data_IF_939285664184
#
_entry.id   IF_939285664184
#
_cell.length_a   1.000
_cell.length_b   1.000
_cell.length_c   1.000
_cell.angle_alpha   90.00
_cell.angle_beta   90.00
_cell.angle_gamma   90.00
#
_symmetry.space_group_name_H-M   'P 1'
#
loop_
_entity.id
_entity.type
_entity.pdbx_description
1 polymer ?
#
# COMPACT_ATOMS: atom_id res chain seq x y z
N UNK A 1 -50.14 -16.29 -49.58
CA UNK A 1 -48.97 -16.74 -49.16
C UNK A 1 -48.66 -16.35 -48.12
N UNK A 2 -47.38 -16.53 -47.44
CA UNK A 2 -47.01 -16.28 -45.58
C UNK A 2 -46.85 -14.95 -45.42
N UNK A 3 -46.98 -14.18 -44.59
CA UNK A 3 -46.57 -13.24 -43.87
C UNK A 3 -45.33 -13.80 -42.89
N UNK A 4 -44.29 -13.09 -43.06
CA UNK A 4 -43.08 -13.72 -42.58
C UNK A 4 -42.21 -12.38 -41.73
N UNK A 5 -42.71 -12.35 -40.34
CA UNK A 5 -42.81 -12.06 -39.12
C UNK A 5 -41.59 -11.80 -38.39
N UNK A 6 -40.51 -10.85 -39.01
CA UNK A 6 -39.23 -11.40 -37.98
C UNK A 6 -39.34 -10.08 -36.89
N UNK A 7 -39.05 -11.20 -35.66
CA UNK A 7 -39.17 -10.60 -34.78
C UNK A 7 -37.40 -10.84 -34.11
N UNK A 8 -37.27 -9.17 -34.02
CA UNK A 8 -35.89 -8.92 -33.56
C UNK A 8 -36.01 -8.73 -31.50
N UNK A 9 -35.18 -10.33 -31.44
CA UNK A 9 -34.85 -10.28 -30.11
C UNK A 9 -34.05 -9.15 -29.22
N UNK A 10 -34.25 -8.15 -29.02
CA UNK A 10 -33.02 -7.10 -28.18
C UNK A 10 -32.98 -8.11 -26.81
N UNK A 11 -31.64 -8.90 -26.84
CA UNK A 11 -31.15 -9.23 -25.69
C UNK A 11 -30.82 -7.84 -24.72
N UNK A 12 -31.81 -6.98 -24.24
CA UNK A 12 -30.96 -6.27 -23.48
C UNK A 12 -30.61 -6.47 -22.34
N UNK A 13 -29.04 -6.55 -22.19
CA UNK A 13 -28.62 -6.84 -20.77
C UNK A 13 -28.73 -5.59 -19.99
N UNK A 14 -30.01 -6.16 -19.42
CA UNK A 14 -30.40 -5.07 -17.91
C UNK A 14 -29.51 -5.54 -16.80
N UNK A 15 -28.45 -4.44 -16.15
CA UNK A 15 -27.79 -4.10 -15.48
C UNK A 15 -29.10 -3.86 -14.77
N UNK A 16 -29.12 -5.22 -13.58
CA UNK A 16 -29.88 -4.95 -12.27
C UNK A 16 -29.19 -4.43 -11.62
N UNK A 17 -30.27 -3.04 -10.35
CA UNK A 17 -29.75 -2.16 -10.08
C UNK A 17 -28.91 -3.06 -8.70
N UNK A 18 -27.61 -2.51 -8.23
CA UNK A 18 -27.09 -2.89 -6.96
C UNK A 18 -27.77 -2.94 -5.98
N UNK A 19 -27.93 -4.36 -5.64
CA UNK A 19 -29.24 -5.08 -4.77
C UNK A 19 -28.54 -4.55 -3.14
N UNK A 20 -29.42 -4.09 -2.58
CA UNK A 20 -29.68 -3.36 -0.84
C UNK A 20 -28.50 -4.62 -0.14
N UNK A 21 -27.30 -4.02 -0.19
CA UNK A 21 -26.61 -4.37 0.95
C UNK A 21 -26.97 -4.50 2.39
N UNK A 22 -26.32 -5.43 3.63
CA UNK A 22 -26.17 -4.50 4.99
C UNK A 22 -25.25 -4.09 5.51
N UNK A 23 -26.49 -2.93 6.34
CA UNK A 23 -25.17 -2.01 7.21
C UNK A 23 -25.33 -2.33 8.88
N UNK A 24 -24.53 -2.44 9.27
CA UNK A 24 -24.00 -2.68 10.20
C UNK A 24 -22.96 -1.22 12.19
N UNK A 25 -23.34 -1.28 12.53
CA UNK A 25 -22.70 -0.57 13.15
C UNK A 25 -21.70 -1.38 14.20
N UNK A 26 -20.50 -0.94 14.64
CA UNK A 26 -19.57 -1.51 15.10
C UNK A 26 -18.93 -0.55 16.47
N UNK A 27 -18.73 0.23 16.66
CA UNK A 27 -18.60 1.41 17.64
C UNK A 27 -19.79 3.04 17.84
N UNK A 28 -19.82 3.36 18.74
CA UNK A 28 -19.97 4.52 18.78
C UNK A 28 -19.14 5.53 19.12
N UNK A 29 -18.62 6.11 17.73
CA UNK A 29 -17.91 7.23 17.54
C UNK A 29 -18.46 8.12 16.91
N UNK A 30 -17.75 9.33 17.28
CA UNK A 30 -18.54 10.86 16.57
C UNK A 30 -18.18 10.75 14.72
N UNK A 31 -19.58 11.14 13.93
CA UNK A 31 -19.32 11.31 12.94
C UNK A 31 -18.02 12.48 12.47
N UNK A 32 -17.61 12.78 11.08
CA UNK A 32 -16.76 13.21 10.60
C UNK A 32 -17.00 14.73 10.68
N UNK A 33 -16.32 15.25 10.51
CA UNK A 33 -16.49 17.01 10.33
C UNK A 33 -16.89 17.64 8.85
N UNK A 34 -15.53 17.06 8.39
CA UNK A 34 -15.42 17.59 6.82
C UNK A 34 -15.20 16.47 5.40
N UNK A 35 -15.60 16.65 4.55
CA UNK A 35 -15.68 16.13 3.23
C UNK A 35 -14.26 15.65 2.88
N UNK A 36 -13.89 14.84 2.20
CA UNK A 36 -12.20 14.87 1.93
C UNK A 36 -12.04 15.32 0.34
N UNK A 37 -11.37 15.77 -0.11
CA UNK A 37 -11.19 16.23 -1.49
C UNK A 37 -10.99 15.68 -2.58
N UNK A 38 -11.98 15.43 -3.43
CA UNK A 38 -11.76 14.74 -4.46
C UNK A 38 -11.35 14.93 -5.83
N UNK A 39 -11.22 14.23 -6.75
CA UNK A 39 -10.97 14.71 -8.42
C UNK A 39 -11.67 13.83 -9.15
N UNK A 40 -11.62 14.31 -10.13
CA UNK A 40 -11.61 13.39 -11.40
C UNK A 40 -11.41 11.86 -11.67
N UNK A 41 -11.63 10.72 -11.94
CA UNK A 41 -10.79 9.79 -12.41
C UNK A 41 -9.96 10.02 -13.87
N UNK A 42 -10.05 10.78 -14.42
CA UNK A 42 -8.93 11.27 -15.63
C UNK A 42 -7.82 11.69 -14.71
N UNK A 43 -8.05 12.46 -13.99
CA UNK A 43 -6.98 13.37 -13.15
C UNK A 43 -6.04 12.67 -12.24
N UNK A 44 -6.85 11.57 -11.94
CA UNK A 44 -6.05 10.47 -11.02
C UNK A 44 -5.15 9.56 -12.08
N UNK A 45 -5.43 9.22 -12.55
CA UNK A 45 -4.93 8.52 -13.50
C UNK A 45 -3.87 9.36 -14.14
N UNK A 46 -3.78 11.01 -14.86
CA UNK A 46 -2.83 11.59 -15.21
C UNK A 46 -1.92 11.73 -14.13
N UNK A 47 -2.41 11.90 -12.72
CA UNK A 47 -1.50 11.96 -11.66
C UNK A 47 -0.89 10.87 -11.38
N UNK A 48 -1.23 9.47 -11.52
CA UNK A 48 -0.32 8.13 -11.47
C UNK A 48 0.54 8.05 -12.36
N UNK A 49 -0.08 8.23 -13.64
CA UNK A 49 1.08 8.32 -14.84
C UNK A 49 2.10 9.15 -14.68
N UNK A 50 2.50 10.28 -13.97
CA UNK A 50 3.15 11.44 -13.34
C UNK A 50 4.10 10.53 -12.36
N UNK A 51 3.47 10.04 -11.67
CA UNK A 51 3.67 9.49 -10.23
C UNK A 51 4.91 8.20 -10.97
N UNK A 52 4.46 7.39 -12.26
CA UNK A 52 4.95 5.75 -12.42
C UNK A 52 6.33 6.40 -13.49
N UNK A 53 6.27 7.73 -13.79
CA UNK A 53 7.28 8.01 -14.51
C UNK A 53 8.25 8.91 -13.65
N UNK A 54 8.26 8.83 -12.49
CA UNK A 54 8.87 9.11 -11.26
C UNK A 54 8.96 10.62 -10.82
N UNK A 55 8.00 10.77 -11.36
CA UNK A 55 7.67 12.71 -10.69
C UNK A 55 7.76 12.82 -9.70
N UNK A 56 7.49 12.34 -8.76
CA UNK A 56 7.56 12.92 -7.07
C UNK A 56 9.06 13.38 -6.43
N UNK A 57 8.94 14.13 -5.91
CA UNK A 57 10.02 14.81 -5.26
C UNK A 57 10.33 16.01 -6.48
N UNK A 58 9.80 17.03 -6.45
CA UNK A 58 10.36 18.52 -6.78
C UNK A 58 9.91 19.81 -7.82
N UNK A 59 10.60 20.99 -7.39
CA UNK A 59 9.68 22.18 -8.46
C UNK A 59 9.39 21.41 -9.86
N UNK A 60 9.74 20.46 -10.68
CA UNK A 60 10.27 20.05 -11.93
C UNK A 60 8.91 19.88 -12.87
N UNK A 61 7.83 19.84 -11.80
CA UNK A 61 6.45 19.20 -12.57
C UNK A 61 5.46 20.39 -13.38
N UNK A 62 6.44 21.25 -13.89
CA UNK A 62 5.43 22.34 -14.34
C UNK A 62 5.93 22.93 -15.94
N UNK A 63 7.05 22.31 -15.91
CA UNK A 63 7.88 22.54 -17.59
C UNK A 63 8.27 20.87 -18.75
N UNK A 64 7.39 20.07 -17.66
CA UNK A 64 7.29 18.92 -18.83
C UNK A 64 5.75 18.10 -19.21
N UNK A 65 6.23 17.77 -20.83
CA UNK A 65 4.68 17.37 -21.16
C UNK A 65 4.59 16.08 -21.37
N UNK A 66 3.70 15.76 -20.26
CA UNK A 66 3.22 14.35 -20.39
C UNK A 66 2.29 14.22 -21.06
N UNK A 67 2.49 13.40 -22.75
CA UNK A 67 1.60 12.47 -23.51
C UNK A 67 0.91 11.65 -22.30
N UNK A 68 -0.01 11.69 -21.87
CA UNK A 68 -0.82 10.67 -21.06
C UNK A 68 -1.58 9.44 -22.01
N UNK A 69 -1.63 10.08 -23.71
CA UNK A 69 -2.27 8.92 -23.91
C UNK A 69 -3.38 7.62 -23.91
N UNK A 70 -3.98 8.29 -22.83
CA UNK A 70 -5.22 7.58 -22.94
C UNK A 70 -6.38 7.06 -23.88
N UNK A 71 -6.60 6.08 -24.09
CA UNK A 71 -7.17 5.79 -25.53
C UNK A 71 -8.82 5.68 -24.91
N UNK A 72 -9.14 4.92 -23.79
CA UNK A 72 -10.19 4.51 -23.09
C UNK A 72 -10.34 4.16 -21.76
N UNK A 73 -10.99 4.74 -20.82
CA UNK A 73 -11.20 4.71 -19.60
C UNK A 73 -12.85 3.58 -19.06
N UNK A 74 -12.81 3.31 -17.76
CA UNK A 74 -14.19 2.72 -17.32
C UNK A 74 -14.68 4.25 -16.58
N UNK A 75 -16.16 4.15 -17.00
CA UNK A 75 -16.96 5.38 -16.46
C UNK A 75 -17.36 5.66 -15.00
N UNK A 76 -16.66 6.41 -14.25
CA UNK A 76 -16.74 7.00 -12.94
C UNK A 76 -17.33 8.21 -13.13
N UNK A 77 -18.97 8.83 -13.04
CA UNK A 77 -19.10 9.94 -12.60
C UNK A 77 -19.16 10.76 -11.66
N UNK A 78 -18.64 10.26 -10.57
CA UNK A 78 -18.23 10.92 -8.95
C UNK A 78 -16.99 11.08 -8.96
N UNK A 79 -16.72 12.04 -8.30
CA UNK A 79 -15.70 12.23 -7.92
C UNK A 79 -14.77 11.13 -7.15
N UNK A 80 -13.79 10.97 -6.84
CA UNK A 80 -12.94 10.12 -6.09
C UNK A 80 -12.13 10.46 -5.23
N UNK A 81 -11.90 10.47 -4.03
CA UNK A 81 -10.91 10.43 -3.20
C UNK A 81 -9.86 9.48 -3.65
N UNK A 82 -8.29 10.46 -3.08
CA UNK A 82 -7.38 9.50 -4.07
C UNK A 82 -5.99 9.88 -3.17
N UNK A 83 -5.48 8.20 -3.21
CA UNK A 83 -4.45 7.29 -2.34
C UNK A 83 -3.27 7.19 -2.88
N UNK A 84 -3.31 7.48 -4.27
CA UNK A 84 -1.95 6.63 -5.30
C UNK A 84 -2.03 5.60 -5.17
N UNK A 85 -1.40 4.88 -5.07
CA UNK A 85 -0.93 3.24 -5.45
C UNK A 85 -2.31 2.33 -4.37
N UNK A 86 -2.30 2.81 -3.35
CA UNK A 86 -2.97 1.96 -2.26
C UNK A 86 -4.28 2.46 -1.62
N UNK A 87 -5.64 2.89 -3.29
CA UNK A 87 -7.05 3.36 -2.64
C UNK A 87 -7.49 2.71 -1.20
N UNK A 88 -7.73 1.17 -1.55
CA UNK A 88 -8.32 -0.02 -0.46
C UNK A 88 -7.47 0.67 0.87
N UNK A 89 -6.33 0.26 1.01
CA UNK A 89 -5.86 0.49 1.81
C UNK A 89 -5.54 1.80 2.34
N UNK A 90 -5.09 2.38 2.06
CA UNK A 90 -4.83 4.24 2.42
C UNK A 90 -6.64 4.16 3.01
N UNK A 91 -7.21 4.08 2.05
CA UNK A 91 -9.08 4.51 2.22
C UNK A 91 -9.25 4.40 3.99
N UNK A 92 -8.94 2.42 3.86
CA UNK A 92 -9.61 1.98 5.00
C UNK A 92 -8.89 2.35 6.17
N UNK A 93 -7.42 3.14 6.27
CA UNK A 93 -6.44 3.99 7.23
C UNK A 93 -7.14 5.06 7.37
N UNK A 94 -7.80 5.86 6.06
CA UNK A 94 -8.75 7.25 6.93
C UNK A 94 -9.99 6.94 7.29
N UNK A 95 -10.55 5.95 6.82
CA UNK A 95 -11.75 5.65 7.29
C UNK A 95 -11.52 5.43 9.07
N UNK A 96 -10.44 4.33 9.28
CA UNK A 96 -10.38 4.33 10.55
C UNK A 96 -9.61 5.38 11.62
N UNK A 97 -8.54 6.00 11.08
CA UNK A 97 -8.41 7.24 11.08
C UNK A 97 -9.33 8.77 11.83
N UNK A 98 -10.23 8.93 10.92
CA UNK A 98 -11.14 9.59 10.90
C UNK A 98 -12.87 9.30 11.31
N UNK A 99 -13.33 7.99 11.60
CA UNK A 99 -14.19 7.32 11.77
C UNK A 99 -15.38 7.40 10.71
N UNK A 100 -15.18 7.23 9.57
CA UNK A 100 -15.45 7.30 8.48
C UNK A 100 -16.34 5.94 8.29
N UNK A 101 -17.60 5.91 8.33
CA UNK A 101 -18.02 4.63 7.62
C UNK A 101 -17.55 4.09 6.31
N UNK A 102 -17.57 2.48 6.22
CA UNK A 102 -16.32 2.09 5.47
C UNK A 102 -17.72 0.96 4.66
N UNK A 103 -16.93 0.87 3.18
CA UNK A 103 -18.47 -0.11 2.37
C UNK A 103 -17.74 -0.89 1.71
N UNK A 104 -17.89 -2.55 1.81
CA UNK A 104 -17.02 -3.77 0.93
C UNK A 104 -18.44 -4.68 0.06
N UNK A 105 -17.46 -4.67 -0.77
CA UNK A 105 -18.16 -5.43 -1.79
C UNK A 105 -17.71 -7.24 -1.98
N UNK A 106 -18.27 -7.98 -2.37
CA UNK A 106 -17.90 -9.51 -3.32
C UNK A 106 -16.94 -9.16 -4.10
N UNK A 107 -16.45 -8.30 -5.13
CA UNK A 107 -15.82 -7.67 -6.08
C UNK A 107 -14.88 -7.22 -5.44
N UNK A 108 -14.73 -6.31 -4.55
CA UNK A 108 -13.75 -5.42 -4.20
C UNK A 108 -12.81 -6.62 -3.13
N UNK A 109 -13.30 -7.48 -2.73
CA UNK A 109 -12.59 -8.05 -1.34
C UNK A 109 -12.44 -9.60 -2.46
N UNK A 110 -12.87 -9.96 -3.56
CA UNK A 110 -12.58 -11.23 -4.55
C UNK A 110 -11.19 -10.22 -5.48
N UNK A 111 -11.19 -9.01 -5.44
CA UNK A 111 -10.02 -8.27 -6.63
C UNK A 111 -8.71 -8.23 -5.69
N UNK A 112 -8.39 -7.84 -4.33
CA UNK A 112 -7.57 -7.90 -3.59
C UNK A 112 -7.18 -9.50 -3.12
N UNK A 113 -7.96 -10.12 -3.69
CA UNK A 113 -7.41 -11.75 -3.44
C UNK A 113 -7.01 -12.08 -4.66
N UNK A 114 -7.63 -11.61 -5.82
CA UNK A 114 -7.15 -12.12 -7.02
C UNK A 114 -5.68 -11.44 -7.70
N UNK A 115 -5.50 -10.37 -7.02
CA UNK A 115 -4.36 -9.40 -7.23
C UNK A 115 -2.76 -10.18 -6.07
N UNK A 116 -3.56 -10.86 -4.98
CA UNK A 116 -2.68 -11.39 -3.98
C UNK A 116 -2.12 -13.04 -4.75
N UNK A 117 -3.27 -13.50 -5.39
CA UNK A 117 -2.82 -14.50 -6.23
C UNK A 117 -1.84 -14.03 -7.63
N UNK A 118 -2.06 -13.60 -8.32
CA UNK A 118 -1.22 -12.73 -9.62
C UNK A 118 0.34 -12.11 -8.94
N UNK A 119 0.19 -12.41 -7.67
CA UNK A 119 1.75 -11.44 -6.90
C UNK A 119 2.12 -12.84 -6.63
N UNK A 120 1.54 -13.69 -5.91
CA UNK A 120 2.19 -15.36 -5.95
C UNK A 120 2.33 -15.67 -7.17
N UNK A 121 1.51 -15.51 -8.59
CA UNK A 121 2.52 -16.38 -9.63
C UNK A 121 3.34 -15.38 -10.31
N UNK A 122 3.60 -14.18 -9.88
CA UNK A 122 5.07 -13.36 -10.06
C UNK A 122 6.02 -13.50 -9.22
N UNK A 123 5.84 -13.88 -8.15
CA UNK A 123 6.99 -13.94 -6.94
C UNK A 123 7.67 -15.67 -7.03
N UNK A 124 6.78 -16.38 -7.33
CA UNK A 124 7.31 -17.54 -7.57
C UNK A 124 7.23 -18.58 -9.34
N UNK A 125 7.53 -17.54 -10.10
CA UNK A 125 7.34 -18.02 -11.63
C UNK A 125 8.10 -19.02 -11.63
N UNK A 126 9.07 -18.96 -11.04
CA UNK A 126 9.79 -20.37 -11.25
C UNK A 126 9.67 -21.53 -10.36
N UNK A 127 9.27 -21.63 -9.05
CA UNK A 127 9.20 -22.13 -8.02
C UNK A 127 7.88 -22.94 -8.36
N UNK A 128 6.59 -22.16 -8.88
CA UNK A 128 5.65 -23.03 -9.11
C UNK A 128 5.39 -24.34 -9.85
N UNK A 129 7.19 -24.17 -10.50
CA UNK A 129 7.50 -25.33 -11.19
C UNK A 129 7.35 -26.75 -10.33
N UNK A 130 7.78 -26.34 -9.00
CA UNK A 130 8.54 -27.75 -8.18
C UNK A 130 8.93 -27.15 -6.69
N UNK A 131 8.39 -26.24 -5.78
CA UNK A 131 7.68 -26.04 -4.02
C UNK A 131 8.90 -25.58 -3.22
N UNK A 132 8.44 -25.71 -1.94
CA UNK A 132 9.01 -25.61 -0.64
C UNK A 132 8.90 -24.27 0.19
N UNK A 133 9.56 -24.20 1.49
CA UNK A 133 9.06 -23.20 2.67
C UNK A 133 10.56 -23.22 3.93
N UNK A 134 10.53 -22.55 4.53
CA UNK A 134 9.75 -22.19 5.71
C UNK A 134 10.15 -21.61 7.20
N UNK A 135 8.95 -20.98 7.78
CA UNK A 135 8.72 -20.17 9.14
C UNK A 135 9.93 -18.86 9.23
N UNK A 136 9.85 -17.91 10.34
CA UNK A 136 9.38 -17.89 12.15
C UNK A 136 9.41 -16.57 12.49
N UNK A 137 8.56 -16.12 13.81
CA UNK A 137 8.80 -14.84 14.04
C UNK A 137 7.63 -14.85 15.42
N UNK A 138 7.93 -14.00 16.53
CA UNK A 138 7.92 -13.14 17.65
C UNK A 138 6.69 -12.26 18.05
N UNK A 139 7.12 -11.69 19.08
CA UNK A 139 5.87 -10.53 19.90
C UNK A 139 6.42 -9.50 20.59
N UNK A 140 5.67 -8.14 20.75
CA UNK A 140 5.66 -7.02 21.93
C UNK A 140 4.13 -6.78 22.72
N UNK A 141 4.74 -5.94 24.00
CA UNK A 141 3.31 -5.84 24.36
C UNK A 141 2.85 -4.10 24.45
N UNK A 142 1.86 -4.02 24.99
CA UNK A 142 1.35 -2.52 24.73
C UNK A 142 0.89 -2.01 25.86
N UNK A 143 0.45 -0.78 26.72
CA UNK A 143 -0.51 -0.06 28.29
C UNK A 143 -1.26 0.75 27.44
N UNK A 144 -2.87 0.57 27.69
CA UNK A 144 -3.46 1.98 26.92
C UNK A 144 -4.23 2.55 28.35
N UNK A 145 -4.30 4.05 28.41
CA UNK A 145 -4.54 4.93 29.23
C UNK A 145 -6.47 4.77 29.29
N UNK A 146 -7.03 5.14 30.28
CA UNK A 146 -8.79 4.71 29.91
C UNK A 146 -9.45 6.30 30.01
N UNK A 147 -10.35 6.28 29.12
CA UNK A 147 -10.92 7.34 28.91
C UNK A 147 -10.64 8.74 28.48
N UNK A 148 -11.24 9.53 28.64
CA UNK A 148 -11.13 11.33 28.32
C UNK A 148 -10.95 11.30 29.64
N UNK A 149 -9.60 12.62 29.28
CA UNK A 149 -9.14 12.83 30.48
C UNK A 149 -9.10 14.84 30.49
N UNK A 150 -8.98 15.15 29.22
CA UNK A 150 -9.88 16.60 28.94
C UNK A 150 -11.06 17.29 29.11
N UNK A 151 -12.30 16.65 28.53
CA UNK A 151 -13.01 16.79 28.91
C UNK A 151 -14.13 16.37 30.20
N UNK A 152 -13.29 16.11 31.09
CA UNK A 152 -13.89 15.45 32.63
C UNK A 152 -13.05 16.23 33.34
N UNK A 153 -13.42 16.63 34.32
CA UNK A 153 -13.22 17.52 35.86
C UNK A 153 -12.32 16.41 36.21
N UNK A 154 -13.20 15.26 36.47
CA UNK A 154 -12.98 14.25 37.20
C UNK A 154 -12.12 13.28 36.96
N UNK A 155 -11.14 13.25 36.16
CA UNK A 155 -10.31 12.62 35.27
C UNK A 155 -9.27 11.73 36.17
N UNK A 156 -9.30 10.70 36.53
CA UNK A 156 -8.35 10.34 37.19
C UNK A 156 -6.74 10.27 36.65
N UNK A 157 -6.21 11.72 36.37
CA UNK A 157 -5.11 12.03 35.77
C UNK A 157 -3.78 10.94 37.33
N UNK A 158 -4.37 10.95 38.09
CA UNK A 158 -3.18 10.35 39.46
C UNK A 158 -2.80 8.90 39.29
N UNK A 159 -3.54 8.31 37.93
CA UNK A 159 -3.23 6.79 37.50
C UNK A 159 -2.04 7.06 36.53
N UNK A 160 -1.71 8.07 35.92
CA UNK A 160 -0.95 7.85 34.62
C UNK A 160 0.41 8.01 35.17
N UNK A 161 1.08 8.78 35.90
CA UNK A 161 1.78 9.34 36.37
C UNK A 161 3.25 8.04 37.04
N UNK A 162 2.58 7.06 37.61
CA UNK A 162 3.07 5.74 37.80
C UNK A 162 3.28 4.88 37.09
N UNK A 163 3.42 5.10 35.61
CA UNK A 163 3.29 5.04 34.41
C UNK A 163 5.12 5.38 33.71
N UNK A 164 4.75 6.85 34.39
CA UNK A 164 6.20 7.13 33.89
C UNK A 164 7.37 6.87 34.74
N UNK A 165 7.16 6.98 35.93
CA UNK A 165 8.15 6.50 36.87
C UNK A 165 8.89 5.28 36.90
N UNK A 166 7.75 4.55 36.34
CA UNK A 166 7.92 3.10 36.67
C UNK A 166 9.13 2.37 35.29
N UNK A 167 8.48 3.83 33.74
CA UNK A 167 9.37 3.34 33.00
C UNK A 167 11.00 4.12 32.97
N UNK A 168 10.91 5.55 33.83
CA UNK A 168 12.30 6.01 34.14
C UNK A 168 13.33 5.04 35.13
N UNK A 169 12.91 4.13 36.12
CA UNK A 169 13.27 3.10 36.40
C UNK A 169 14.05 1.57 35.88
N UNK A 170 13.46 1.76 34.73
CA UNK A 170 13.72 0.90 33.80
C UNK A 170 15.07 1.26 33.17
N UNK A 171 15.51 2.33 32.76
CA UNK A 171 17.17 3.19 32.65
C UNK A 171 17.28 3.63 33.82
N UNK A 172 17.52 3.55 34.43
CA UNK A 172 17.67 4.22 35.98
C UNK A 172 18.36 3.26 37.27
N UNK A 173 17.20 2.58 37.45
CA UNK A 173 17.44 1.50 37.77
C UNK A 173 16.46 2.11 39.15
N UNK A 174 15.57 1.20 39.87
CA UNK A 174 14.35 1.26 40.88
C UNK A 174 14.59 2.30 41.94
N UNK A 175 16.29 2.30 42.49
CA UNK A 175 16.77 3.34 43.40
C UNK A 175 16.56 4.88 43.25
N UNK A 176 16.53 5.15 42.18
CA UNK A 176 16.57 6.67 41.87
C UNK A 176 15.23 7.14 42.34
N UNK A 177 14.14 6.27 41.67
CA UNK A 177 12.53 6.79 41.84
C UNK A 177 12.24 6.55 43.39
N UNK A 178 12.74 5.48 44.04
CA UNK A 178 12.92 4.95 45.45
C UNK A 178 12.99 6.96 45.98
N UNK A 179 14.37 6.96 46.29
CA UNK A 179 14.98 7.94 46.62
C UNK A 179 14.00 9.45 46.52
N UNK A 180 13.44 9.66 45.50
CA UNK A 180 12.66 10.61 44.97
C UNK A 180 11.17 10.49 44.99
N UNK A 181 10.51 9.46 45.22
CA UNK A 181 9.52 9.45 45.66
C UNK A 181 8.37 9.37 47.05
N UNK A 182 7.83 10.41 46.83
CA UNK A 182 7.56 10.44 48.31
C UNK A 182 6.57 9.38 49.04
N UNK A 183 6.82 8.68 50.12
CA UNK A 183 6.44 7.26 50.51
C UNK A 183 6.78 7.57 52.19
N UNK A 184 6.28 8.62 52.66
CA UNK A 184 6.23 9.06 53.58
C UNK A 184 4.90 8.56 55.06
N UNK A 185 5.10 8.52 56.24
CA UNK A 185 3.82 7.86 56.95
C UNK A 185 2.72 9.12 57.04
N UNK A 186 3.14 10.59 56.24
CA UNK A 186 2.25 11.64 55.81
C UNK A 186 1.59 11.68 54.45
N UNK A 187 2.18 10.43 53.67
CA UNK A 187 2.03 11.11 52.05
C UNK A 187 0.66 10.48 51.70
N UNK A 188 -0.35 11.03 51.28
CA UNK A 188 -1.42 10.71 50.40
C UNK A 188 -0.93 10.85 48.89
N UNK A 189 -1.94 10.23 48.57
CA UNK A 189 -2.26 10.39 46.64
C UNK A 189 -1.44 11.22 46.23
N UNK A 190 -2.12 12.70 46.45
CA UNK A 190 -1.77 13.74 46.00
C UNK A 190 -0.04 14.22 46.21
N UNK A 191 0.38 13.96 47.12
CA UNK A 191 2.24 14.24 47.43
C UNK A 191 2.95 12.79 46.73
N UNK A 192 1.93 11.62 46.51
CA UNK A 192 2.88 10.81 45.93
C UNK A 192 3.16 11.22 44.29
N UNK A 193 2.03 11.44 43.66
CA UNK A 193 1.90 12.37 42.29
C UNK A 193 2.69 13.45 42.14
N UNK A 194 2.60 14.23 42.95
CA UNK A 194 3.10 15.47 42.93
C UNK A 194 4.73 15.06 43.16
N UNK A 195 5.71 14.35 43.80
CA UNK A 195 6.78 13.51 44.23
C UNK A 195 6.82 12.73 42.28
N UNK A 196 6.36 12.28 41.98
CA UNK A 196 5.99 11.47 40.69
C UNK A 196 6.59 12.54 39.46
N UNK A 197 5.37 13.48 39.43
CA UNK A 197 6.04 14.74 38.61
C UNK A 197 7.29 15.56 38.67
N UNK A 198 8.00 15.45 40.14
CA UNK A 198 9.31 16.24 40.27
C UNK A 198 10.17 14.95 39.64
N UNK A 199 10.15 14.01 39.83
CA UNK A 199 10.88 12.89 39.29
C UNK A 199 10.89 13.26 37.26
N UNK A 200 9.43 13.08 36.87
CA UNK A 200 9.44 13.29 35.50
C UNK A 200 10.68 14.97 35.44
N UNK A 201 9.79 15.45 35.86
CA UNK A 201 11.29 17.02 35.86
C UNK A 201 12.50 16.63 36.09
N UNK A 202 12.97 15.96 36.81
CA UNK A 202 14.31 15.89 36.85
C UNK A 202 15.23 15.55 35.92
N UNK A 203 13.99 14.76 35.15
CA UNK A 203 14.51 13.36 34.03
C UNK A 203 13.96 14.34 32.53
N UNK A 204 13.56 15.14 32.68
CA UNK A 204 13.05 15.95 31.53
C UNK A 204 14.11 16.67 29.99
N UNK A 205 15.68 16.49 30.42
CA UNK A 205 16.77 16.58 29.71
C UNK A 205 17.30 15.53 29.29
N UNK A 206 16.80 14.51 29.40
CA UNK A 206 16.70 13.03 29.03
C UNK A 206 15.80 12.04 28.34
N UNK A 207 14.75 12.57 28.76
CA UNK A 207 13.83 11.81 28.32
C UNK A 207 12.47 12.92 27.69
N UNK A 208 11.44 12.70 26.60
CA UNK A 208 10.02 13.42 26.39
C UNK A 208 9.12 12.69 26.80
N UNK A 209 8.29 13.11 27.50
CA UNK A 209 6.98 12.85 28.17
C UNK A 209 5.71 13.18 27.16
N UNK A 210 5.45 12.00 26.53
CA UNK A 210 3.96 12.10 25.28
C UNK A 210 3.17 11.77 25.71
N UNK A 211 1.62 11.91 26.14
CA UNK A 211 0.80 11.36 26.43
C UNK A 211 0.31 11.37 24.99
N UNK A 212 -0.08 10.25 24.12
CA UNK A 212 -0.61 9.99 22.84
C UNK A 212 -2.00 9.65 23.13
N UNK A 213 -3.41 10.24 22.34
CA UNK A 213 -4.57 9.73 22.55
C UNK A 213 -5.46 9.48 20.75
N UNK A 214 -4.67 8.55 20.25
CA UNK A 214 -5.52 8.24 19.42
C UNK A 214 -6.93 7.12 19.39
N UNK A 215 -8.18 7.90 19.53
CA UNK A 215 -8.96 7.37 19.33
C UNK A 215 -9.50 7.08 17.97
N UNK A 216 -9.39 5.77 17.50
CA UNK A 216 -9.15 5.46 15.77
C UNK A 216 -10.28 4.35 16.04
N UNK A 217 -10.70 3.99 15.15
CA UNK A 217 -11.89 3.02 14.32
C UNK A 217 -13.04 3.27 13.58
N UNK A 218 -13.45 1.91 12.70
CA UNK A 218 -14.28 2.12 11.90
C UNK A 218 -15.70 2.31 13.13
N UNK A 219 -16.94 3.20 12.42
CA UNK A 219 -18.39 2.97 13.57
C UNK A 219 -19.16 1.98 12.49
N UNK A 220 -19.18 1.47 11.24
CA UNK A 220 -20.38 0.95 10.73
C UNK A 220 -19.76 0.48 9.27
N UNK A 221 -20.12 -0.64 9.05
CA UNK A 221 -19.84 -1.08 7.73
C UNK A 221 -21.07 -1.63 7.09
N UNK A 222 -21.18 -1.30 5.32
CA UNK A 222 -21.73 -1.59 4.65
C UNK A 222 -21.14 -3.05 3.82
N UNK A 223 -21.32 -3.96 3.86
CA UNK A 223 -21.53 -5.18 3.07
C UNK A 223 -22.49 -5.14 1.72
N UNK A 224 -22.27 -5.12 0.98
CA UNK A 224 -22.90 -4.77 -0.65
C UNK A 224 -22.97 -6.61 -1.28
N UNK A 225 -23.83 -6.37 -1.81
CA UNK A 225 -24.42 -8.01 -2.42
C UNK A 225 -24.58 -9.02 -1.33
N UNK A 226 -25.17 -10.41 -2.00
CA UNK A 226 -25.89 -11.19 -1.72
C UNK A 226 -24.78 -12.35 -0.66
N UNK A 227 -25.73 -13.16 0.16
CA UNK A 227 -25.30 -13.98 1.36
C UNK A 227 -24.49 -14.83 0.16
N UNK A 228 -24.80 -15.23 -0.90
CA UNK A 228 -25.04 -16.44 -1.73
C UNK A 228 -23.29 -15.79 -3.06
N UNK A 229 -22.87 -14.15 -2.65
CA UNK A 229 -21.68 -13.97 -3.78
C UNK A 229 -20.94 -13.71 -2.78
N UNK A 230 -21.38 -13.44 -1.38
CA UNK A 230 -20.30 -13.78 -0.14
C UNK A 230 -19.49 -15.15 -0.14
N UNK A 231 -20.48 -16.00 -0.05
CA UNK A 231 -20.74 -17.64 -0.42
C UNK A 231 -19.66 -18.09 -1.60
N UNK A 232 -19.79 -17.06 -2.53
CA UNK A 232 -19.07 -17.58 -3.98
C UNK A 232 -17.41 -17.24 -3.65
N UNK A 233 -17.29 -15.94 -2.95
CA UNK A 233 -16.12 -15.43 -2.27
C UNK A 233 -15.40 -16.09 -1.84
N UNK A 234 -16.03 -16.89 -0.80
CA UNK A 234 -15.50 -18.01 0.51
C UNK A 234 -14.93 -19.17 -0.22
N UNK A 235 -15.96 -19.75 -1.55
CA UNK A 235 -15.67 -21.16 -2.21
C UNK A 235 -14.59 -20.90 -3.21
N UNK A 236 -14.99 -19.58 -4.16
CA UNK A 236 -13.03 -19.42 -5.31
C UNK A 236 -12.00 -19.09 -4.06
N UNK A 237 -12.20 -18.88 -2.72
CA UNK A 237 -10.56 -18.60 -2.22
C UNK A 237 -10.49 -19.80 -1.58
N UNK A 238 -11.06 -20.65 -1.44
CA UNK A 238 -11.20 -22.58 -1.13
C UNK A 238 -10.56 -22.52 -2.38
N UNK A 239 -10.43 -22.81 -3.69
CA UNK A 239 -9.96 -23.57 -4.76
C UNK A 239 -8.52 -22.92 -5.59
N UNK A 240 -8.29 -21.63 -4.78
CA UNK A 240 -7.15 -21.17 -4.90
C UNK A 240 -5.72 -21.99 -3.81
N UNK A 241 -6.34 -22.86 -3.33
CA UNK A 241 -5.40 -23.85 -2.28
C UNK A 241 -4.50 -24.56 -3.44
N UNK A 242 -5.30 -25.50 -4.51
CA UNK A 242 -4.39 -25.86 -5.43
C UNK A 242 -3.65 -25.25 -6.04
N UNK A 243 -3.19 -23.84 -6.07
CA UNK A 243 -2.04 -23.22 -6.77
C UNK A 243 -0.90 -23.24 -5.72
N UNK A 244 -0.67 -23.96 -4.83
CA UNK A 244 0.65 -23.40 -3.30
C UNK A 244 -0.24 -22.23 -2.79
N UNK A 245 -1.09 -21.80 -2.58
CA UNK A 245 -1.36 -21.27 -1.42
C UNK A 245 -2.81 -21.63 -0.57
N UNK A 246 -2.62 -22.50 -0.07
CA UNK A 246 -3.07 -23.58 0.64
C UNK A 246 -2.94 -22.34 2.57
N UNK A 247 -1.65 -21.86 2.75
CA UNK A 247 -0.73 -20.99 3.80
C UNK A 247 -1.43 -20.16 3.77
N UNK A 248 -2.19 -19.36 2.44
CA UNK A 248 -2.92 -18.14 2.48
C UNK A 248 -4.09 -18.48 2.69
N UNK A 249 -4.70 -19.45 1.91
CA UNK A 249 -6.38 -19.82 1.50
C UNK A 249 -6.86 -19.92 3.19
N UNK A 250 -6.03 -20.51 4.35
CA UNK A 250 -6.28 -21.27 5.33
C UNK A 250 -6.17 -19.75 6.38
N UNK A 251 -5.64 -18.60 5.87
CA UNK A 251 -5.85 -17.65 6.79
C UNK A 251 -6.94 -16.76 6.44
N UNK A 252 -7.22 -16.92 5.12
CA UNK A 252 -8.45 -16.06 4.71
C UNK A 252 -10.11 -16.93 4.78
N UNK A 253 -9.90 -17.83 4.80
CA UNK A 253 -10.84 -18.83 5.38
C UNK A 253 -12.22 -18.74 6.44
N UNK A 254 -10.89 -18.48 7.18
CA UNK A 254 -12.32 -17.48 8.45
C UNK A 254 -12.38 -16.25 8.59
N UNK A 255 -11.86 -15.59 8.08
CA UNK A 255 -12.17 -14.02 7.88
C UNK A 255 -13.47 -14.31 6.89
N UNK A 256 -13.21 -14.80 5.22
CA UNK A 256 -15.18 -15.30 4.79
C UNK A 256 -15.55 -15.63 5.32
N UNK A 257 -15.85 -16.39 6.00
CA UNK A 257 -16.91 -16.91 6.76
C UNK A 257 -17.55 -15.82 7.95
N UNK A 258 -17.35 -15.00 8.39
CA UNK A 258 -17.47 -13.87 8.40
C UNK A 258 -17.78 -13.47 7.98
N UNK A 259 -17.54 -13.05 7.17
CA UNK A 259 -18.56 -12.05 5.92
C UNK A 259 -19.61 -13.03 5.47
N UNK A 260 -20.07 -14.21 5.45
CA UNK A 260 -21.17 -14.54 5.15
C UNK A 260 -22.13 -15.07 6.11
N UNK A 261 -21.74 -14.61 7.67
CA UNK A 261 -22.49 -14.58 8.65
C UNK A 261 -22.82 -13.09 8.54
N UNK A 262 -21.71 -12.03 8.21
CA UNK A 262 -22.48 -10.92 8.72
C UNK A 262 -23.33 -10.37 7.70
N UNK A 263 -23.22 -10.85 6.22
CA UNK A 263 -24.26 -10.60 5.07
C UNK A 263 -25.89 -11.22 5.36
N UNK A 264 -25.71 -12.19 6.42
CA UNK A 264 -27.05 -12.71 6.82
C UNK A 264 -27.44 -12.23 8.01
N UNK A 265 -26.97 -10.87 8.58
CA UNK A 265 -27.69 -10.79 10.05
C UNK A 265 -26.54 -11.32 11.22
N UNK A 266 -25.90 -12.47 10.81
CA UNK A 266 -25.08 -12.58 12.01
C UNK A 266 -23.74 -11.57 11.98
N UNK A 267 -23.63 -10.56 12.86
CA UNK A 267 -22.62 -9.73 12.96
C UNK A 267 -21.74 -10.01 14.34
N UNK A 268 -20.47 -10.58 14.11
CA UNK A 268 -19.13 -11.01 15.37
C UNK A 268 -18.78 -9.53 15.50
N UNK A 269 -19.28 -8.64 16.17
CA UNK A 269 -18.65 -7.43 16.59
C UNK A 269 -17.17 -7.18 16.53
N UNK A 270 -16.75 -8.35 17.20
CA UNK A 270 -15.35 -8.27 17.99
C UNK A 270 -14.41 -8.58 17.00
N UNK A 271 -14.79 -9.39 15.98
CA UNK A 271 -14.30 -9.68 14.55
C UNK A 271 -13.72 -8.38 13.60
N UNK A 272 -15.44 -7.43 13.34
CA UNK A 272 -15.23 -6.41 12.81
C UNK A 272 -14.51 -5.15 13.43
N UNK A 273 -14.43 -5.17 14.40
CA UNK A 273 -13.49 -4.30 15.54
C UNK A 273 -11.83 -4.71 15.29
N UNK A 274 -11.82 -5.70 15.09
CA UNK A 274 -10.39 -6.43 14.68
C UNK A 274 -9.75 -5.91 12.92
N UNK A 275 -10.43 -5.12 12.56
CA UNK A 275 -10.37 -5.29 10.89
C UNK A 275 -9.13 -4.62 10.52
N UNK A 276 -8.48 -3.42 10.99
CA UNK A 276 -7.48 -1.98 10.90
C UNK A 276 -6.99 -1.92 12.57
N UNK A 277 -5.93 -2.14 12.62
CA UNK A 277 -5.43 -1.53 14.07
C UNK A 277 -3.73 -0.84 13.21
N UNK A 278 -3.68 0.53 13.67
CA UNK A 278 -2.36 1.14 13.35
C UNK A 278 -1.76 1.43 14.98
N UNK A 279 -0.50 1.05 15.26
CA UNK A 279 0.18 1.06 16.66
C UNK A 279 1.76 1.93 16.00
N UNK A 280 1.50 3.31 16.74
CA UNK A 280 3.20 3.97 16.87
C UNK A 280 3.56 3.41 17.93
N UNK A 281 5.02 2.73 17.53
CA UNK A 281 5.97 2.54 18.64
C UNK A 281 6.43 4.04 18.89
N UNK A 282 6.51 3.16 20.49
CA UNK A 282 7.34 3.89 21.45
C UNK A 282 8.63 5.03 21.02
N UNK A 283 9.33 4.94 19.99
CA UNK A 283 10.03 5.77 19.63
C UNK A 283 10.04 6.31 18.24
N UNK A 284 10.70 7.50 18.66
CA UNK A 284 10.31 8.58 17.62
C UNK A 284 11.11 8.31 16.10
N UNK A 285 10.94 8.52 15.51
CA UNK A 285 11.05 7.70 14.19
C UNK A 285 11.18 6.02 13.72
N UNK A 286 10.63 5.29 14.48
CA UNK A 286 10.28 3.55 14.78
C UNK A 286 9.21 3.56 13.72
N UNK A 287 9.26 2.40 12.41
CA UNK A 287 8.26 2.30 11.48
C UNK A 287 7.03 1.87 12.45
N UNK A 288 6.21 2.55 12.12
CA UNK A 288 4.43 2.71 12.29
C UNK A 288 4.00 0.79 12.22
N UNK A 289 3.31 0.51 12.83
CA UNK A 289 2.97 -1.27 12.42
C UNK A 289 1.25 -1.42 12.26
N UNK A 290 1.11 -1.77 11.69
CA UNK A 290 -0.25 -1.97 11.35
C UNK A 290 -0.93 -3.68 11.35
N UNK A 291 -1.63 -3.46 12.21
CA UNK A 291 -2.47 -5.10 12.25
C UNK A 291 -3.73 -4.97 11.89
N UNK A 292 -4.86 -5.69 12.09
CA UNK A 292 -5.96 -6.50 11.74
C UNK A 292 -6.29 -7.84 10.82
N UNK A 293 -7.71 -7.98 10.53
CA UNK A 293 -7.27 -9.05 9.57
C UNK A 293 -7.45 -7.94 8.22
N UNK A 294 -7.04 -6.92 8.14
CA UNK A 294 -6.63 -6.43 6.77
C UNK A 294 -5.42 -6.85 6.12
N UNK A 295 -4.41 -6.71 7.33
CA UNK A 295 -3.20 -7.43 6.29
C UNK A 295 -2.85 -8.73 5.96
N UNK A 296 -3.83 -9.84 6.03
CA UNK A 296 -3.85 -10.85 5.20
C UNK A 296 -4.56 -11.21 3.84
N UNK A 297 -4.91 -9.47 3.45
CA UNK A 297 -5.28 -9.25 1.95
C UNK A 297 -4.37 -8.90 1.31
N UNK A 298 -2.87 -9.10 1.66
CA UNK A 298 -1.50 -8.26 1.43
C UNK A 298 -0.23 -9.42 1.43
N UNK A 299 -0.80 -10.44 0.75
CA UNK A 299 0.57 -11.84 0.79
C UNK A 299 2.18 -11.76 0.58
N UNK A 300 1.80 -10.71 0.04
CA UNK A 300 3.57 -10.37 -0.81
C UNK A 300 3.67 -8.28 -0.63
N UNK A 301 4.83 -8.05 -0.27
CA UNK A 301 5.11 -6.67 -0.52
C UNK A 301 5.54 -6.43 -1.22
N UNK A 302 5.95 -5.03 -2.23
CA UNK A 302 5.83 -4.73 -3.72
C UNK A 302 7.36 -5.03 -4.13
N UNK A 303 7.66 -5.53 -3.54
CA UNK A 303 9.22 -6.45 -4.01
C UNK A 303 9.20 -8.02 -4.56
N UNK A 304 7.93 -8.24 -4.07
CA UNK A 304 7.17 -9.93 -4.09
C UNK A 304 7.71 -10.36 -2.94
N UNK A 305 8.71 -9.77 -1.77
CA UNK A 305 8.34 -11.05 -0.18
C UNK A 305 7.32 -11.31 0.05
N UNK A 306 6.97 -12.47 0.61
CA UNK A 306 6.16 -12.96 1.43
C UNK A 306 6.23 -12.15 2.70
N UNK A 307 4.55 -11.47 3.36
CA UNK A 307 3.94 -11.16 4.45
C UNK A 307 4.14 -12.09 4.82
N UNK A 308 4.62 -12.00 6.65
CA UNK A 308 4.02 -13.02 7.76
C UNK A 308 2.24 -13.06 8.00
N UNK A 309 1.19 -12.00 7.15
CA UNK A 309 -0.13 -12.22 7.76
C UNK A 309 -0.36 -11.84 9.21
N UNK A 310 0.43 -11.27 9.61
CA UNK A 310 0.23 -11.06 10.93
C UNK A 310 0.11 -9.40 11.17
N UNK A 311 1.35 -8.84 10.81
CA UNK A 311 1.41 -7.57 10.59
C UNK A 311 1.94 -6.65 9.43
N UNK A 312 2.13 -5.13 9.19
CA UNK A 312 2.37 -4.63 7.83
C UNK A 312 3.73 -3.51 8.88
N UNK A 313 4.74 -3.55 8.22
CA UNK A 313 5.42 -2.06 9.03
C UNK A 313 5.60 -1.07 7.69
N UNK A 314 4.93 0.05 8.22
CA UNK A 314 4.78 0.79 7.64
C UNK A 314 3.98 0.68 6.23
N UNK A 315 3.50 1.91 5.64
CA UNK A 315 2.28 1.89 4.52
C UNK A 315 3.29 1.26 2.53
N UNK A 316 4.59 1.78 3.03
CA UNK A 316 5.08 2.03 1.68
C UNK A 316 5.42 0.91 1.23
N UNK A 317 5.69 -0.43 1.83
CA UNK A 317 6.05 -1.27 1.03
C UNK A 317 4.99 -2.26 0.58
N UNK A 318 3.41 -1.76 0.69
CA UNK A 318 2.10 -2.37 0.29
C UNK A 318 2.28 -2.28 -1.40
N UNK A 319 2.15 -3.51 -2.09
CA UNK A 319 2.21 -3.91 -3.34
C UNK A 319 0.89 -2.90 -3.83
N UNK A 320 1.21 -2.41 -5.25
CA UNK A 320 0.44 -1.42 -5.55
C UNK A 320 -0.99 -2.28 -6.12
N UNK A 321 -1.76 -1.58 -5.56
CA UNK A 321 -3.39 -1.95 -6.23
C UNK A 321 -3.71 -1.69 -7.35
N UNK A 322 -2.92 -1.31 -8.31
CA UNK A 322 -3.46 -1.15 -9.97
C UNK A 322 -2.15 -2.41 -10.21
N UNK A 323 -2.81 -2.91 -11.06
CA UNK A 323 -2.06 -4.05 -12.28
C UNK A 323 -1.96 -3.14 -13.32
N UNK A 324 -0.61 -3.41 -13.58
CA UNK A 324 -0.09 -3.21 -15.19
C UNK A 324 0.17 -4.10 -16.21
N UNK A 325 -0.84 -4.51 -17.58
CA UNK A 325 -0.18 -5.07 -18.14
C UNK A 325 0.16 -4.91 -19.90
N UNK A 326 1.19 -4.95 -20.70
CA UNK A 326 1.98 -4.73 -21.87
C UNK A 326 0.73 -5.82 -22.67
N UNK A 327 0.04 -4.76 -23.93
CA UNK A 327 -0.27 -5.14 -24.78
C UNK A 327 0.01 -4.91 -26.26
N UNK A 328 -0.41 -5.66 -27.26
CA UNK A 328 0.32 -4.89 -28.51
C UNK A 328 -0.95 -5.10 -29.73
N UNK A 329 -1.85 -4.07 -29.63
CA UNK A 329 -2.74 -3.53 -31.08
C UNK A 329 -2.03 -3.81 -32.14
N UNK A 330 -2.23 -5.16 -33.54
CA UNK A 330 -1.82 -5.03 -34.60
C UNK A 330 -3.03 -4.57 -35.85
N UNK A 331 -3.04 -3.69 -36.39
CA UNK A 331 -3.87 -3.17 -37.30
C UNK A 331 -3.53 -3.71 -38.98
N UNK A 332 -3.67 -4.59 -38.90
CA UNK A 332 -4.06 -5.58 -40.46
C UNK A 332 -3.94 -4.56 -41.57
N UNK A 333 -4.69 -3.34 -41.61
CA UNK A 333 -5.07 -2.57 -42.75
C UNK A 333 -4.14 -1.87 -42.92
N UNK A 334 -3.37 -0.93 -41.97
CA UNK A 334 -2.01 -0.36 -42.18
C UNK A 334 -1.16 -0.90 -41.97
N UNK A 335 -0.93 -2.11 -41.30
CA UNK A 335 0.11 -3.33 -41.34
C UNK A 335 1.02 -2.58 -40.40
N UNK A 336 0.09 -1.74 -39.18
CA UNK A 336 1.21 -1.23 -37.87
C UNK A 336 1.05 -2.14 -36.57
N UNK A 337 1.88 -2.18 -35.83
CA UNK A 337 1.30 -2.43 -34.07
C UNK A 337 1.96 -1.81 -33.04
N UNK A 338 0.73 -1.20 -32.77
CA UNK A 338 0.59 0.09 -31.68
C UNK A 338 1.29 -0.82 -30.19
N UNK A 339 2.30 -0.60 -29.41
CA UNK A 339 2.31 -1.19 -28.41
C UNK A 339 1.66 0.05 -27.13
N UNK A 340 0.58 -0.95 -25.99
CA UNK A 340 -0.40 -0.26 -25.59
C UNK A 340 -0.02 -0.67 -23.82
N UNK A 341 -0.83 -0.23 -23.39
CA UNK A 341 -0.59 -0.52 -21.55
C UNK A 341 -1.93 -0.25 -20.63
N UNK A 342 -2.18 -1.33 -20.31
CA UNK A 342 -3.31 -1.82 -19.24
C UNK A 342 -3.55 -1.47 -18.48
N UNK A 343 -3.78 -0.96 -17.58
CA UNK A 343 -4.31 -0.24 -15.66
C UNK A 343 -5.07 -0.70 -15.74
N UNK A 344 -5.26 -1.58 -14.60
CA UNK A 344 -6.72 -1.99 -13.76
C UNK A 344 -6.45 -2.07 -12.12
N UNK A 345 -7.33 -2.09 -11.19
CA UNK A 345 -7.51 -1.96 -10.40
C UNK A 345 -8.33 -0.99 -8.93
N UNK A 346 -8.18 -0.77 -8.16
CA UNK A 346 -8.67 0.22 -6.92
C UNK A 346 -8.24 1.75 -7.79
N UNK A 347 -8.94 2.80 -7.80
CA UNK A 347 -8.31 3.32 -8.55
C UNK A 347 -8.84 4.85 -7.51
N UNK A 348 -9.64 4.83 -6.54
CA UNK A 348 -10.10 5.83 -5.23
C UNK A 348 -11.23 5.22 -4.79
N UNK A 349 -11.88 6.37 -3.69
CA UNK A 349 -13.05 5.77 -3.09
C UNK A 349 -14.29 7.25 -3.52
N UNK A 350 -15.25 6.73 -3.65
CA UNK A 350 -16.10 7.19 -3.58
C UNK A 350 -16.62 8.05 -1.91
N UNK A 351 -16.83 9.07 -2.07
CA UNK A 351 -17.16 9.50 -0.96
C UNK A 351 -18.73 10.12 -0.56
N UNK A 352 -19.84 9.04 -0.13
CA UNK A 352 -21.11 9.49 0.39
C UNK A 352 -21.41 10.73 0.89
N UNK A 353 -21.86 12.00 0.49
CA UNK A 353 -22.28 13.37 0.84
C UNK A 353 -22.97 13.52 1.98
N UNK A 354 -23.59 12.41 2.36
CA UNK A 354 -24.61 12.70 3.92
C UNK A 354 -24.07 11.80 5.35
N UNK A 355 -23.40 10.62 5.20
CA UNK A 355 -22.82 9.68 6.05
C UNK A 355 -21.52 10.02 5.58
N UNK A 356 -20.93 10.42 5.19
CA UNK A 356 -19.29 10.38 5.40
C UNK A 356 -18.75 8.79 4.62
N UNK A 357 -19.54 8.13 4.22
CA UNK A 357 -19.04 6.52 3.58
C UNK A 357 -17.91 6.68 2.71
N UNK A 358 -17.07 5.74 3.14
CA UNK A 358 -16.23 5.77 2.03
C UNK A 358 -16.26 4.55 0.97
N UNK A 359 -16.61 4.07 -0.25
CA UNK A 359 -16.57 3.16 -0.88
C UNK A 359 -15.47 3.00 -2.13
N UNK A 360 -14.34 2.05 -1.70
CA UNK A 360 -13.45 1.58 -2.82
C UNK A 360 -13.95 1.87 -4.10
N UNK A 361 -13.71 2.14 -5.07
CA UNK A 361 -14.16 2.02 -6.80
C UNK A 361 -12.72 1.16 -7.30
N UNK A 362 -13.20 0.31 -8.10
CA UNK A 362 -12.36 -0.28 -9.41
C UNK A 362 -12.68 0.16 -10.87
N UNK A 363 -11.81 0.41 -11.20
CA UNK A 363 -11.72 1.30 -12.23
C UNK A 363 -10.37 0.42 -13.09
N UNK A 364 -10.22 0.74 -14.67
CA UNK A 364 -9.18 0.72 -15.46
C UNK A 364 -9.04 1.74 -16.42
N UNK A 365 -7.90 1.47 -17.23
CA UNK A 365 -7.68 2.39 -18.77
C UNK A 365 -6.86 1.83 -19.17
N UNK A 366 -6.82 1.86 -20.56
CA UNK A 366 -5.86 1.96 -21.92
C UNK A 366 -5.14 2.66 -22.16
N UNK A 367 -4.10 2.32 -22.31
CA UNK A 367 -3.06 3.86 -22.83
C UNK A 367 -1.97 3.59 -23.70
N UNK A 368 -1.59 4.20 -24.85
CA UNK A 368 -0.54 3.67 -25.37
C UNK A 368 0.61 4.07 -24.62
N UNK A 369 1.75 2.96 -24.97
CA UNK A 369 2.80 2.53 -24.23
C UNK A 369 3.72 3.26 -24.28
N UNK A 370 4.27 4.27 -23.46
CA UNK A 370 5.53 5.33 -23.96
C UNK A 370 6.97 4.73 -24.13
N UNK A 371 7.10 3.76 -25.10
CA UNK A 371 8.38 3.18 -25.59
C UNK A 371 9.26 3.65 -25.76
N UNK A 372 9.10 5.17 -26.04
CA UNK A 372 10.55 6.00 -25.89
C UNK A 372 10.90 6.52 -24.80
N UNK A 373 10.04 6.20 -23.79
CA UNK A 373 10.46 7.08 -22.33
C UNK A 373 10.85 8.50 -22.79
N UNK A 374 9.95 9.29 -23.18
CA UNK A 374 9.72 10.59 -23.53
C UNK A 374 9.52 11.60 -22.30
N UNK A 375 8.52 10.61 -21.91
CA UNK A 375 8.34 11.54 -20.08
C UNK A 375 9.72 11.11 -19.04
N UNK A 376 10.54 10.24 -19.28
CA UNK A 376 11.57 10.09 -18.60
C UNK A 376 12.68 10.78 -19.15
N UNK A 377 12.85 11.21 -20.34
CA UNK A 377 13.88 11.78 -21.16
C UNK A 377 13.67 13.39 -21.10
N UNK A 378 12.67 13.93 -20.56
CA UNK A 378 12.34 14.99 -20.29
C UNK A 378 12.65 15.34 -18.71
N UNK A 379 12.22 14.38 -17.81
CA UNK A 379 12.55 14.56 -16.74
C UNK A 379 13.86 14.61 -16.25
N UNK A 380 14.93 13.65 -17.14
CA UNK A 380 15.99 13.52 -17.17
C UNK A 380 16.80 14.91 -17.64
N UNK A 381 16.44 15.50 -18.70
CA UNK A 381 17.22 16.68 -18.77
C UNK A 381 16.39 18.05 -17.79
N UNK A 382 15.59 17.39 -17.22
CA UNK A 382 15.63 18.68 -15.88
C UNK A 382 16.57 18.18 -14.92
N UNK A 383 16.45 16.93 -14.65
CA UNK A 383 17.72 16.42 -13.21
C UNK A 383 18.71 17.18 -13.14
N UNK A 384 19.29 17.08 -14.53
CA UNK A 384 20.65 16.86 -15.36
C UNK A 384 20.72 18.62 -15.29
N UNK A 385 19.80 19.34 -15.32
CA UNK A 385 20.05 20.70 -15.02
C UNK A 385 19.66 21.43 -14.05
N UNK A 386 18.72 21.16 -12.93
CA UNK A 386 18.71 22.14 -11.80
C UNK A 386 20.08 20.85 -11.20
N UNK A 387 20.77 21.81 -10.48
CA UNK A 387 22.19 21.95 -9.81
C UNK A 387 21.97 20.53 -8.68
N UNK A 388 23.07 19.91 -8.72
CA UNK A 388 22.60 19.24 -7.39
C UNK A 388 22.65 19.42 -5.94
N UNK A 389 21.86 18.76 -5.11
CA UNK A 389 22.44 18.92 -3.73
C UNK A 389 21.58 18.48 -2.97
N UNK A 390 20.41 17.97 -3.97
CA UNK A 390 19.71 16.79 -2.41
C UNK A 390 19.95 15.13 -3.08
N UNK A 391 19.78 14.86 -3.84
CA UNK A 391 19.71 13.35 -4.28
C UNK A 391 21.04 12.52 -4.63
N UNK A 392 22.18 13.19 -4.60
CA UNK A 392 23.27 12.97 -5.15
C UNK A 392 23.73 12.62 -6.42
N UNK A 393 22.75 13.14 -7.38
CA UNK A 393 22.76 12.91 -9.11
C UNK A 393 22.61 11.60 -9.57
N UNK A 394 21.71 11.04 -9.07
CA UNK A 394 21.24 9.34 -9.51
C UNK A 394 20.17 9.06 -10.21
N UNK A 395 20.52 9.04 -11.28
CA UNK A 395 19.13 8.63 -12.37
C UNK A 395 19.19 6.73 -11.24
N UNK A 396 17.69 6.88 -10.96
CA UNK A 396 17.41 5.06 -10.78
C UNK A 396 15.90 4.73 -11.24
N UNK A 397 16.27 3.87 -12.14
CA UNK A 397 14.95 3.49 -12.86
C UNK A 397 14.78 2.01 -12.40
N UNK A 398 13.72 1.53 -11.92
CA UNK A 398 13.31 -0.11 -12.36
C UNK A 398 12.81 -0.82 -13.30
N UNK A 399 13.71 -1.77 -13.86
CA UNK A 399 13.06 -2.20 -15.39
C UNK A 399 13.16 -3.46 -15.35
N UNK A 400 12.24 -3.78 -16.48
CA UNK A 400 12.18 -5.40 -16.92
C UNK A 400 13.58 -5.92 -18.41
N UNK A 401 14.26 -4.71 -18.72
CA UNK A 401 15.19 -4.40 -20.15
C UNK A 401 15.09 -2.84 -20.16
N UNK A 402 16.92 -2.74 -19.87
CA UNK A 402 17.10 -1.46 -20.17
C UNK A 402 16.42 -0.51 -21.31
N UNK A 403 15.84 0.84 -21.11
CA UNK A 403 15.30 1.85 -21.80
C UNK A 403 16.23 1.98 -22.94
N UNK A 404 15.39 1.53 -24.12
CA UNK A 404 16.21 2.19 -25.78
C UNK A 404 16.06 3.82 -25.21
N UNK A 405 15.58 4.39 -24.85
CA UNK A 405 15.57 5.41 -24.41
C UNK A 405 16.81 6.35 -23.87
N UNK A 406 17.53 5.64 -22.98
CA UNK A 406 18.91 5.68 -22.60
C UNK A 406 20.19 5.99 -23.71
N UNK A 407 20.22 5.44 -24.69
CA UNK A 407 21.07 4.91 -25.69
C UNK A 407 21.22 6.20 -26.57
N UNK A 408 19.90 7.34 -26.33
CA UNK A 408 19.93 8.26 -27.01
C UNK A 408 20.53 9.76 -26.12
N UNK A 409 21.29 9.38 -24.43
CA UNK A 409 21.59 10.53 -24.29
C UNK A 409 23.49 10.27 -24.24
N UNK A 410 23.66 11.57 -24.10
CA UNK A 410 24.69 11.69 -24.51
C UNK A 410 25.38 11.45 -23.56
N UNK A 411 25.44 11.98 -22.25
CA UNK A 411 25.98 11.90 -20.57
C UNK A 411 24.89 11.60 -19.58
N UNK A 412 25.42 10.65 -18.90
CA UNK A 412 25.10 10.12 -17.30
C UNK A 412 25.95 10.17 -16.21
N UNK A 413 25.82 10.88 -15.43
CA UNK A 413 26.79 11.02 -14.35
C UNK A 413 26.61 9.76 -13.55
N UNK A 414 25.56 9.76 -12.93
CA UNK A 414 25.34 8.20 -12.06
C UNK A 414 23.87 7.93 -12.50
N UNK A 415 24.09 6.19 -13.14
CA UNK A 415 22.91 5.66 -13.31
C UNK A 415 22.48 4.33 -12.72
N UNK A 416 21.31 3.68 -11.87
CA UNK A 416 20.84 2.95 -11.25
C UNK A 416 19.92 1.83 -11.59
N UNK A 417 20.45 1.20 -12.36
CA UNK A 417 18.98 0.05 -13.04
C UNK A 417 18.76 -1.19 -12.27
N UNK A 418 17.87 -1.16 -11.61
CA UNK A 418 17.39 -2.19 -10.49
C UNK A 418 15.76 -3.37 -11.48
N UNK A 419 17.19 -4.47 -12.16
CA UNK A 419 15.97 -5.56 -13.28
C UNK A 419 14.97 -5.74 -12.35
N UNK A 420 13.62 -6.02 -12.55
CA UNK A 420 12.81 -6.82 -12.23
C UNK A 420 13.22 -8.75 -11.83
N UNK A 421 13.74 -8.51 -12.83
CA UNK A 421 14.54 -10.67 -12.69
C UNK A 421 16.14 -10.34 -12.89
N UNK A 422 15.91 -10.84 -14.30
CA UNK A 422 18.01 -10.86 -15.02
C UNK A 422 18.25 -9.48 -15.38
N UNK A 423 19.53 -9.40 -14.40
CA UNK A 423 20.84 -7.81 -15.65
C UNK A 423 20.78 -8.59 -16.76
N UNK A 424 20.98 -7.68 -17.92
CA UNK A 424 21.14 -8.09 -19.63
C UNK A 424 21.50 -6.33 -19.79
N UNK A 425 22.30 -6.51 -20.33
CA UNK A 425 23.20 -4.85 -20.92
C UNK A 425 22.79 -5.19 -22.19
N UNK A 426 22.34 -4.26 -23.04
CA UNK A 426 22.42 -4.02 -24.47
C UNK A 426 24.17 -3.17 -24.99
N UNK A 427 24.45 -3.69 -25.96
CA UNK A 427 25.53 -3.14 -26.50
C UNK A 427 25.39 -1.74 -26.85
N UNK A 428 24.23 -1.05 -27.26
CA UNK A 428 24.09 0.12 -27.88
C UNK A 428 24.01 1.06 -26.28
N UNK A 429 23.83 0.46 -25.09
CA UNK A 429 23.86 1.16 -23.99
C UNK A 429 25.48 1.67 -23.49
N UNK A 430 26.30 1.05 -24.64
CA UNK A 430 28.03 1.68 -24.43
C UNK A 430 28.20 2.82 -25.21
N UNK A 431 26.78 3.35 -26.31
CA UNK A 431 27.27 4.75 -26.66
C UNK A 431 26.98 5.99 -25.93
N UNK A 432 26.36 6.07 -24.66
CA UNK A 432 25.83 7.04 -23.43
C UNK A 432 26.96 6.94 -22.72
N UNK A 433 27.89 7.82 -22.40
CA UNK A 433 28.99 8.98 -21.59
C UNK A 433 28.25 8.58 -20.05
N UNK A 434 28.80 7.08 -19.56
CA UNK A 434 28.08 7.09 -18.09
C UNK A 434 29.34 6.74 -16.95
N UNK A 435 29.24 7.95 -15.85
CA UNK A 435 30.79 8.30 -14.86
C UNK A 435 30.43 7.03 -14.06
N UNK A 436 29.09 6.10 -13.56
CA UNK A 436 28.87 5.62 -12.17
C UNK A 436 27.80 4.49 -12.85
N UNK A 437 27.72 2.99 -12.79
CA UNK A 437 26.98 2.35 -13.34
C UNK A 437 25.89 1.62 -12.14
N UNK A 438 25.32 1.29 -11.45
CA UNK A 438 24.90 0.30 -10.59
C UNK A 438 23.96 -0.60 -11.32
N UNK A 439 24.05 -1.50 -11.42
CA UNK A 439 22.61 -2.54 -11.58
C UNK A 439 22.71 -3.56 -10.55
N UNK A 440 21.14 -3.85 -10.20
CA UNK A 440 20.73 -4.54 -9.34
C UNK A 440 19.69 -5.79 -9.96
N UNK A 441 19.93 -6.47 -9.85
CA UNK A 441 18.92 -7.47 -9.71
C UNK A 441 19.10 -9.61 -9.16
N UNK A 442 18.14 -10.03 -9.90
CA UNK A 442 17.87 -11.62 -9.09
C UNK A 442 19.02 -12.51 -9.66
N UNK A 443 19.44 -12.38 -10.82
CA UNK A 443 20.19 -12.88 -11.74
C UNK A 443 20.87 -12.67 -13.27
N UNK A 444 22.17 -12.86 -13.11
CA UNK A 444 22.85 -12.39 -14.25
C UNK A 444 23.77 -14.09 -14.45
N UNK A 445 23.85 -14.11 -16.37
CA UNK A 445 24.62 -14.67 -16.62
C UNK A 445 26.24 -15.08 -16.67
N UNK A 446 26.52 -16.13 -16.67
CA UNK A 446 27.96 -16.32 -16.60
C UNK A 446 28.83 -15.93 -18.08
N UNK A 447 30.05 -14.54 -17.23
CA UNK A 447 30.10 -14.31 -17.83
C UNK A 447 29.66 -13.25 -18.37
N UNK A 448 28.64 -12.76 -18.15
CA UNK A 448 27.70 -11.25 -18.60
C UNK A 448 28.53 -10.52 -17.99
N UNK A 449 28.73 -10.45 -16.48
CA UNK A 449 29.57 -9.55 -15.67
C UNK A 449 30.91 -8.89 -16.23
N UNK A 450 31.47 -10.03 -16.47
CA UNK A 450 32.88 -9.43 -17.43
C UNK A 450 32.63 -8.68 -18.96
N UNK A 451 31.83 -9.27 -19.78
CA UNK A 451 31.14 -8.51 -20.69
C UNK A 451 30.45 -6.98 -20.67
N UNK A 452 30.25 -7.00 -19.71
CA UNK A 452 29.90 -5.73 -19.25
C UNK A 452 30.57 -4.85 -18.47
N UNK A 453 31.43 -5.22 -17.35
CA UNK A 453 33.02 -4.25 -17.41
C UNK A 453 33.79 -4.09 -18.70
N UNK A 454 33.56 -5.07 -19.41
CA UNK A 454 34.53 -4.79 -20.99
C UNK A 454 33.78 -3.73 -21.61
N UNK A 455 32.73 -3.56 -21.37
CA UNK A 455 31.45 -2.82 -22.23
C UNK A 455 31.84 -1.35 -21.94
N UNK A 456 31.66 -1.39 -20.54
CA UNK A 456 32.17 -0.10 -20.21
C UNK A 456 33.53 0.43 -19.29
N UNK A 457 34.58 0.53 -20.01
CA UNK A 457 35.66 0.15 -19.52
C UNK A 457 35.99 1.69 -18.90
N UNK A 458 35.75 2.60 -18.77
CA UNK A 458 35.71 4.07 -18.34
C UNK A 458 34.98 4.50 -17.42
N UNK A 459 34.02 3.72 -16.86
CA UNK A 459 32.79 3.50 -16.26
C UNK A 459 33.02 2.87 -14.88
N UNK A 460 32.82 3.10 -13.36
CA UNK A 460 32.87 2.76 -12.02
C UNK A 460 31.30 1.96 -12.34
N UNK A 461 31.39 0.21 -12.00
CA UNK A 461 30.63 -0.34 -12.34
C UNK A 461 30.14 -1.31 -11.19
N UNK A 462 29.39 -1.06 -10.25
CA UNK A 462 28.98 -1.93 -9.35
C UNK A 462 27.61 -3.09 -9.89
N UNK A 463 28.05 -3.99 -9.82
CA UNK A 463 26.70 -5.41 -10.20
C UNK A 463 26.27 -6.04 -8.73
N UNK A 464 25.25 -5.81 -7.99
CA UNK A 464 24.73 -6.42 -6.83
C UNK A 464 23.62 -7.15 -7.32
N UNK A 465 23.47 -8.47 -7.25
CA UNK A 465 22.39 -9.43 -6.63
C UNK A 465 21.45 -9.06 -5.57
N UNK A 466 20.77 -9.39 -6.20
CA UNK A 466 19.26 -9.36 -4.83
C UNK A 466 19.67 -10.78 -3.77
N UNK A 467 19.58 -10.43 -2.57
CA UNK A 467 20.18 -11.71 -1.94
C UNK A 467 19.64 -13.17 -2.53
N UNK A 468 19.63 -14.26 -2.52
CA UNK A 468 19.25 -15.71 -2.91
C UNK A 468 18.34 -15.86 -1.59
N UNK A 469 17.58 -16.65 -1.61
CA UNK A 469 16.91 -16.59 -0.12
C UNK A 469 17.88 -17.99 0.28
N UNK A 470 18.45 -17.80 1.33
CA UNK A 470 18.71 -18.73 2.38
C UNK A 470 17.74 -19.52 2.66
N UNK A 471 17.45 -20.63 2.71
CA UNK A 471 15.88 -21.57 3.14
C UNK A 471 15.22 -21.07 3.95
#
# INVERSE_FOLDING_TARGET
MKKLLTLFMFLGTTLLPAQDGITFKIERLSKPKEALPAQSITSIYEKLIRMDNGADYGHAEKDINYHYEIIAQSKIETPLVSFGYNPFFQGMYQAYAEHRPFVLSPDMVWLLISQGFARHVSANAEQLRERFVNFSGQVSLVVKAKGDMLGNPDAAWEEIFPGFTKQIAQYTGDRLVEILSANFSTTTPVEAVASQITIMEAMKPYFEFVVMRAICGIPEITLKGTPKDWQRVLDKTKALADYDLSWWTRELEPLLKEFVKASKGDVNKVFWRNMFKYHSQKQYGAPNIIDGWIVKFFPYNKNGKRNNLRQLVGGDDLPDEIVKVDLKYVDLVTKTTTPLELWAGFVGLEQNGENYALTPKIGWMIRKKDVRYDALRQKLAVDMNVGNDETGGWVRLRVPTVPTALFSMGKIDNLSLSFTDKILIPNELAQVEIKRLDLMGRRIDEGEEARIKKLFPNTTVDISLFPKSAD
#
